data_IF_243732057110
#
_entry.id   IF_243732057110
#
_cell.length_a   1.000
_cell.length_b   1.000
_cell.length_c   1.000
_cell.angle_alpha   90.00
_cell.angle_beta   90.00
_cell.angle_gamma   90.00
#
_symmetry.space_group_name_H-M   'P 1'
#
loop_
_entity.id
_entity.type
_entity.pdbx_description
1 polymer ?
#
# COMPACT_ATOMS: atom_id res chain seq x y z
N UNK A 1 11.41 9.33 31.83
CA UNK A 1 10.05 8.57 31.03
C UNK A 1 9.60 9.08 30.02
N UNK A 2 10.47 8.65 29.51
CA UNK A 2 9.63 9.69 27.43
C UNK A 2 8.03 9.16 27.74
N UNK A 3 7.24 9.47 27.72
CA UNK A 3 6.12 9.66 26.98
C UNK A 3 5.54 8.87 25.69
N UNK A 4 5.33 7.89 25.81
CA UNK A 4 4.90 7.25 23.84
C UNK A 4 3.29 8.08 24.03
N UNK A 5 3.82 8.83 22.73
CA UNK A 5 2.86 9.97 22.11
C UNK A 5 2.02 8.50 21.67
N UNK A 6 0.46 8.17 22.50
CA UNK A 6 -0.20 7.48 21.42
C UNK A 6 -0.93 8.04 20.60
N UNK A 7 -0.40 7.98 19.50
CA UNK A 7 -0.70 9.03 17.99
C UNK A 7 -2.09 8.06 18.12
N UNK A 8 -2.93 9.20 18.16
CA UNK A 8 -4.05 8.76 17.96
C UNK A 8 -3.98 8.20 16.72
N UNK A 9 -4.47 7.17 16.11
CA UNK A 9 -4.43 6.73 14.65
C UNK A 9 -4.96 7.93 13.79
N UNK A 10 -4.47 8.45 13.27
CA UNK A 10 -5.05 9.69 12.27
C UNK A 10 -6.38 8.72 11.78
N UNK A 11 -7.37 10.06 11.58
CA UNK A 11 -8.60 9.00 11.85
C UNK A 11 -8.76 8.81 9.88
N UNK A 12 -7.99 8.93 9.19
CA UNK A 12 -7.30 7.85 8.09
C UNK A 12 -7.42 6.63 8.12
N UNK A 13 -6.01 6.19 8.69
CA UNK A 13 -5.73 4.85 9.31
C UNK A 13 -6.84 4.04 9.91
N UNK A 14 -7.38 4.44 10.59
CA UNK A 14 -8.63 3.73 11.35
C UNK A 14 -9.77 3.76 10.81
N UNK A 15 -10.14 4.37 9.45
CA UNK A 15 -11.07 4.22 8.87
C UNK A 15 -10.97 2.91 7.75
N UNK A 16 -9.58 3.56 6.94
CA UNK A 16 -8.74 1.96 6.15
C UNK A 16 -9.06 0.91 6.75
N UNK A 17 -8.55 0.80 7.92
CA UNK A 17 -8.21 -0.52 8.66
C UNK A 17 -9.93 -1.20 9.08
N UNK A 18 -11.04 -0.28 9.69
CA UNK A 18 -12.56 -0.91 9.10
C UNK A 18 -13.00 -1.11 8.41
N UNK A 19 -12.37 -0.50 7.02
CA UNK A 19 -12.75 -0.61 5.46
C UNK A 19 -12.57 -2.45 5.35
N UNK A 20 -11.17 -2.22 5.93
CA UNK A 20 -10.20 -3.75 5.04
C UNK A 20 -11.18 -5.01 6.04
N UNK A 21 -11.28 -4.69 7.36
CA UNK A 21 -11.94 -5.65 8.60
C UNK A 21 -13.20 -6.08 7.94
N UNK A 22 -13.82 -5.50 7.08
CA UNK A 22 -15.28 -6.08 7.02
C UNK A 22 -15.35 -6.70 5.87
N UNK A 23 -15.43 -8.01 6.33
CA UNK A 23 -15.47 -9.02 5.83
C UNK A 23 -16.83 -9.16 4.36
N UNK A 24 -17.83 -8.47 4.84
CA UNK A 24 -18.48 -8.13 3.61
C UNK A 24 -17.97 -7.19 2.21
N UNK A 25 -16.64 -7.05 2.66
CA UNK A 25 -16.07 -6.30 1.39
C UNK A 25 -14.95 -6.82 0.63
N UNK A 26 -14.81 -8.08 1.22
CA UNK A 26 -13.15 -9.21 1.22
C UNK A 26 -13.28 -9.64 -0.25
N UNK A 27 -14.80 -9.31 -1.09
CA UNK A 27 -14.62 -9.27 -2.53
C UNK A 27 -14.25 -8.61 -3.64
N UNK A 28 -13.73 -7.29 -3.11
CA UNK A 28 -13.41 -5.83 -3.19
C UNK A 28 -12.32 -5.40 -2.73
N UNK A 29 -11.93 -5.87 -1.44
CA UNK A 29 -10.42 -5.64 -0.67
C UNK A 29 -10.91 -6.40 0.64
N UNK A 30 -9.61 -7.04 0.77
CA UNK A 30 -9.18 -7.85 2.14
C UNK A 30 -8.34 -7.74 1.91
N UNK A 31 -7.99 -8.33 3.67
CA UNK A 31 -6.33 -8.26 3.91
C UNK A 31 -5.80 -9.42 3.65
N UNK A 32 -4.33 -9.46 3.40
CA UNK A 32 -3.27 -10.24 2.78
C UNK A 32 -3.33 -11.59 3.95
N UNK A 33 -3.15 -12.57 3.62
CA UNK A 33 -2.73 -13.92 4.08
C UNK A 33 -2.08 -13.81 5.34
N UNK A 34 -0.84 -13.07 5.56
CA UNK A 34 -0.60 -12.50 6.83
C UNK A 34 -1.18 -10.96 7.97
N UNK A 35 -1.62 -10.32 6.78
CA UNK A 35 -2.80 -9.33 7.67
C UNK A 35 -1.59 -7.99 7.86
N UNK A 36 -0.66 -8.03 7.33
CA UNK A 36 0.39 -6.99 7.20
C UNK A 36 0.43 -5.94 5.91
N UNK A 37 -0.82 -6.48 5.36
CA UNK A 37 -1.13 -5.29 3.68
C UNK A 37 -2.52 -5.71 3.52
N UNK A 38 -3.16 -4.87 3.00
CA UNK A 38 -4.65 -5.24 2.01
C UNK A 38 -4.34 -5.16 0.17
N UNK A 39 -5.46 -5.70 -0.06
CA UNK A 39 -5.55 -6.02 -1.53
C UNK A 39 -6.40 -5.95 -2.16
N UNK A 40 -6.56 -4.97 -3.09
CA UNK A 40 -7.86 -3.90 -3.65
C UNK A 40 -7.79 -4.68 -4.74
N UNK A 41 -8.90 -5.75 -4.90
CA UNK A 41 -9.20 -6.46 -5.91
C UNK A 41 -9.93 -6.08 -7.04
N UNK A 42 -11.11 -5.38 -7.04
CA UNK A 42 -11.86 -4.53 -7.62
C UNK A 42 -11.59 -2.73 -7.53
N UNK A 43 -10.87 -2.19 -8.42
CA UNK A 43 -10.67 -0.72 -7.63
C UNK A 43 -11.83 0.15 -7.85
N UNK A 44 -12.50 -0.44 -8.97
CA UNK A 44 -13.85 0.85 -9.58
C UNK A 44 -14.51 0.30 -8.61
N UNK A 45 -14.82 -0.76 -7.96
CA UNK A 45 -16.10 -0.69 -6.59
C UNK A 45 -15.57 -0.62 -5.78
N UNK A 46 -14.82 -0.38 -5.29
CA UNK A 46 -13.97 0.42 -4.10
C UNK A 46 -13.68 1.78 -4.41
N UNK A 47 -13.61 2.19 -5.44
CA UNK A 47 -13.96 3.92 -5.69
C UNK A 47 -15.34 4.54 -5.65
N UNK A 48 -16.37 3.90 -5.82
CA UNK A 48 -17.47 3.99 -6.51
C UNK A 48 -18.61 3.71 -5.09
N UNK A 49 -18.48 2.46 -4.41
CA UNK A 49 -18.92 1.95 -3.54
C UNK A 49 -18.64 2.01 -2.15
N UNK A 50 -17.43 1.73 -1.76
CA UNK A 50 -16.65 1.81 -0.40
C UNK A 50 -16.17 3.18 -0.25
N UNK A 51 -15.52 3.83 -1.16
CA UNK A 51 -14.65 5.21 -0.86
C UNK A 51 -16.03 5.86 -0.15
N UNK A 52 -16.75 6.40 -1.04
CA UNK A 52 -18.08 7.13 -0.78
C UNK A 52 -18.46 6.78 1.10
N UNK A 53 -18.96 5.75 1.20
CA UNK A 53 -19.15 5.17 2.59
C UNK A 53 -18.22 5.39 3.70
N UNK A 54 -16.84 5.56 3.41
CA UNK A 54 -16.03 5.88 4.54
C UNK A 54 -15.11 7.30 4.40
N UNK A 55 -15.11 7.77 3.12
CA UNK A 55 -14.92 9.02 2.89
C UNK A 55 -15.47 9.95 2.28
N UNK A 56 -15.17 11.39 2.34
CA UNK A 56 -15.72 12.04 1.90
C UNK A 56 -15.63 12.82 -0.02
N UNK A 57 -15.02 11.57 -0.68
CA UNK A 57 -14.69 11.03 -2.05
C UNK A 57 -14.82 10.17 -2.34
N UNK A 58 -15.23 9.82 -4.04
CA UNK A 58 -14.77 8.57 -4.44
C UNK A 58 -13.75 8.47 -5.75
N UNK A 59 -12.54 9.39 -5.22
CA UNK A 59 -11.48 9.08 -6.27
C UNK A 59 -10.17 8.45 -5.31
N UNK A 60 -9.63 7.42 -5.97
CA UNK A 60 -8.68 6.04 -5.53
C UNK A 60 -7.59 6.68 -5.25
N UNK A 61 -7.15 7.92 -6.39
CA UNK A 61 -5.55 8.74 -6.45
C UNK A 61 -5.83 9.22 -5.57
N UNK A 62 -6.32 9.89 -4.57
CA UNK A 62 -6.57 10.47 -3.51
C UNK A 62 -6.50 9.70 -2.05
N UNK A 63 -6.99 9.10 -2.19
CA UNK A 63 -6.65 7.71 -0.94
C UNK A 63 -5.49 6.90 -1.37
N UNK A 64 -4.81 6.64 -2.21
CA UNK A 64 -3.67 5.97 -2.55
C UNK A 64 -2.70 7.50 -1.92
N UNK A 65 -3.00 8.56 -2.65
CA UNK A 65 -2.49 9.78 -1.89
C UNK A 65 -1.71 10.09 -0.30
N UNK A 66 -2.61 10.12 0.33
CA UNK A 66 -3.00 9.41 1.66
C UNK A 66 -2.63 8.22 2.29
N UNK A 67 -2.80 6.95 1.42
CA UNK A 67 -1.36 5.90 2.10
C UNK A 67 -0.41 6.33 2.21
N UNK A 68 0.63 7.02 0.79
CA UNK A 68 1.88 7.53 0.82
C UNK A 68 2.16 8.35 1.35
N UNK A 69 1.58 8.86 2.51
CA UNK A 69 1.50 10.11 3.39
C UNK A 69 1.92 9.07 4.81
N UNK A 70 1.81 8.54 4.76
CA UNK A 70 1.90 7.21 6.04
C UNK A 70 2.62 5.98 5.92
N UNK A 71 3.62 6.32 4.72
CA UNK A 71 4.27 5.29 4.31
C UNK A 71 4.07 4.08 3.90
N UNK A 72 2.63 3.58 3.61
CA UNK A 72 2.01 2.80 2.94
C UNK A 72 2.15 2.83 1.06
N UNK A 73 3.26 1.83 0.91
CA UNK A 73 3.64 2.09 -0.74
C UNK A 73 2.75 1.53 -1.33
N UNK A 74 2.50 1.24 -2.40
CA UNK A 74 1.66 -0.06 -3.47
C UNK A 74 2.67 -0.93 -3.22
N UNK A 75 2.78 -2.69 -2.78
CA UNK A 75 3.42 -3.40 -2.87
C UNK A 75 4.06 -3.83 -4.19
N UNK A 76 5.23 -3.01 -4.36
CA UNK A 76 5.94 -3.09 -5.47
C UNK A 76 6.08 -4.27 -6.43
N UNK A 77 4.92 -4.81 -6.87
CA UNK A 77 4.97 -6.02 -7.52
C UNK A 77 5.94 -5.68 -9.07
N UNK A 78 7.42 -6.09 -9.01
CA UNK A 78 8.24 -6.13 -10.10
C UNK A 78 8.91 -4.96 -10.35
N UNK A 79 9.70 -4.34 -9.58
CA UNK A 79 11.44 -4.26 -10.10
C UNK A 79 11.89 -5.26 -8.89
N UNK A 80 12.50 -6.33 -9.36
CA UNK A 80 13.74 -7.06 -9.48
C UNK A 80 14.91 -6.93 -9.78
N UNK A 81 15.78 -5.92 -8.93
CA UNK A 81 16.88 -5.60 -8.79
C UNK A 81 18.07 -5.86 -10.06
N UNK A 82 17.63 -5.79 -11.13
CA UNK A 82 18.95 -5.56 -11.81
C UNK A 82 19.84 -4.42 -12.03
N UNK A 83 20.32 -4.69 -10.88
CA UNK A 83 21.91 -3.70 -10.89
C UNK A 83 22.78 -4.56 -11.88
N UNK A 84 23.06 -3.92 -13.12
CA UNK A 84 24.53 -4.49 -13.77
C UNK A 84 25.48 -5.01 -12.80
N UNK A 85 25.91 -6.20 -13.11
CA UNK A 85 27.07 -6.39 -12.35
C UNK A 85 28.17 -5.29 -12.58
N UNK A 86 29.39 -5.08 -11.49
CA UNK A 86 30.08 -4.79 -11.64
C UNK A 86 31.11 -5.30 -12.79
N UNK A 87 31.01 -3.80 -13.82
CA UNK A 87 31.96 -4.34 -14.99
C UNK A 87 33.24 -4.77 -14.69
N UNK A 88 33.39 -6.09 -13.25
CA UNK A 88 35.10 -5.69 -14.00
C UNK A 88 35.79 -5.90 -15.12
N UNK A 89 36.06 -4.64 -15.85
CA UNK A 89 37.29 -4.77 -16.95
C UNK A 89 38.32 -4.42 -16.13
N UNK A 90 38.72 -5.61 -15.87
CA UNK A 90 40.00 -5.54 -15.29
C UNK A 90 40.38 -7.19 -16.07
N UNK A 91 41.31 -7.62 -16.95
CA UNK A 91 42.16 -8.48 -17.28
C UNK A 91 41.16 -9.87 -18.05
N UNK A 92 41.49 -9.72 -19.68
CA UNK A 92 41.85 -9.96 -20.46
C UNK A 92 42.35 -9.38 -22.00
N UNK A 93 43.43 -8.86 -22.58
CA UNK A 93 44.85 -10.00 -22.69
C UNK A 93 44.20 -10.68 -24.16
N UNK A 94 44.74 -10.00 -24.98
CA UNK A 94 44.53 -10.38 -26.41
C UNK A 94 45.24 -9.42 -27.46
N UNK A 95 46.67 -9.74 -27.60
CA UNK A 95 47.26 -9.90 -29.19
C UNK A 95 47.65 -8.22 -29.23
#
# INVERSE_FOLDING_TARGET
>A
MTAVHRTVPAPFLSKTYQLVDDHSTDGVVSWNEDGTAFVVWETAEFAKDLLPKYFKHNNFSSFIRQLNTYGFAPASYGRRLHLPPPTDHSLNGRN
#
